data_IF_328085191058
#
_entry.id   IF_328085191058
#
_cell.length_a   1.000
_cell.length_b   1.000
_cell.length_c   1.000
_cell.angle_alpha   90.00
_cell.angle_beta   90.00
_cell.angle_gamma   90.00
#
_symmetry.space_group_name_H-M   'P 1'
#
loop_
_entity.id
_entity.type
_entity.pdbx_description
1 polymer ?
#
# COMPACT_ATOMS: atom_id res chain seq x y z
N UNK A 1 -21.02 -7.79 24.85
CA UNK A 1 -20.29 -6.90 26.09
C UNK A 1 -19.82 -5.45 26.01
N UNK A 2 -19.78 -4.90 26.96
CA UNK A 2 -19.11 -3.42 26.83
C UNK A 2 -17.80 -3.22 26.79
N UNK A 3 -17.22 -1.79 26.31
CA UNK A 3 -15.90 -1.78 26.24
C UNK A 3 -15.16 -2.09 27.96
N UNK A 4 -15.65 -1.52 28.88
CA UNK A 4 -15.25 -1.69 30.05
C UNK A 4 -15.38 -3.50 30.24
N UNK A 5 -15.83 -3.63 30.58
CA UNK A 5 -16.15 -5.48 30.41
C UNK A 5 -14.70 -5.80 29.25
N UNK A 6 -14.90 -5.56 28.27
CA UNK A 6 -13.49 -6.08 27.01
C UNK A 6 -12.30 -5.94 27.78
N UNK A 7 -11.89 -4.66 27.81
CA UNK A 7 -11.08 -4.12 28.82
C UNK A 7 -10.63 -5.12 29.59
N UNK A 8 -11.16 -5.56 30.64
CA UNK A 8 -11.42 -6.15 31.84
C UNK A 8 -10.44 -7.72 31.43
N UNK A 9 -11.31 -8.25 30.55
CA UNK A 9 -10.49 -9.26 29.96
C UNK A 9 -9.38 -9.76 29.30
N UNK A 10 -9.49 -8.18 28.52
CA UNK A 10 -8.04 -8.43 28.02
C UNK A 10 -6.78 -8.34 28.67
N UNK A 11 -6.96 -7.61 29.92
CA UNK A 11 -6.06 -7.23 31.10
C UNK A 11 -5.51 -8.64 31.91
N UNK A 12 -6.99 -9.13 31.51
CA UNK A 12 -6.58 -11.08 32.51
C UNK A 12 -5.90 -11.87 31.72
N UNK A 13 -6.07 -11.42 29.99
CA UNK A 13 -5.08 -12.46 29.11
C UNK A 13 -3.95 -12.20 28.81
N UNK A 14 -3.47 -10.66 28.46
CA UNK A 14 -2.25 -9.88 28.79
C UNK A 14 -1.31 -10.16 29.39
N UNK A 15 0.20 -10.59 29.21
CA UNK A 15 0.94 -10.57 30.02
C UNK A 15 1.13 -8.85 30.41
N UNK A 16 1.36 -8.08 31.56
CA UNK A 16 1.61 -6.60 31.66
C UNK A 16 2.31 -5.58 30.69
N UNK A 17 3.22 -5.91 30.46
CA UNK A 17 4.32 -5.42 28.93
C UNK A 17 3.24 -5.41 27.73
N UNK A 18 2.70 -6.28 27.49
CA UNK A 18 1.69 -6.37 26.61
C UNK A 18 0.43 -5.74 25.91
N UNK A 19 0.01 -5.69 27.64
CA UNK A 19 -0.86 -4.96 28.06
C UNK A 19 -1.43 -3.40 28.11
N UNK A 20 0.51 -2.48 28.83
CA UNK A 20 0.63 -1.51 28.09
C UNK A 20 0.78 -1.40 26.69
N UNK A 21 1.47 -2.52 25.96
CA UNK A 21 1.59 -2.20 24.75
C UNK A 21 0.60 -1.79 24.24
N UNK A 22 -0.56 -2.42 24.17
CA UNK A 22 -2.19 -2.03 23.61
C UNK A 22 -2.48 -0.86 24.43
N UNK A 23 -2.43 -0.47 25.23
CA UNK A 23 -2.77 0.68 25.77
C UNK A 23 -2.54 1.92 24.85
N UNK A 24 -1.29 1.95 24.78
CA UNK A 24 -0.40 3.00 23.81
C UNK A 24 -0.86 2.79 22.29
N UNK A 25 -1.03 1.76 21.57
CA UNK A 25 -1.67 1.63 20.40
C UNK A 25 -3.19 1.89 20.23
N UNK A 26 -4.10 1.58 21.64
CA UNK A 26 -5.22 2.74 21.96
C UNK A 26 -5.35 3.93 21.93
N UNK A 27 -4.46 4.75 22.15
CA UNK A 27 -4.25 5.83 22.50
C UNK A 27 -4.12 6.16 20.51
N UNK A 28 -2.90 5.98 20.00
CA UNK A 28 -2.66 6.03 18.74
C UNK A 28 -3.44 5.83 17.44
N UNK A 29 -4.30 5.26 17.90
CA UNK A 29 -5.43 4.49 17.18
C UNK A 29 -6.66 5.65 17.15
N UNK A 30 -7.14 5.98 18.81
CA UNK A 30 -7.78 7.20 18.63
C UNK A 30 -7.47 8.36 18.24
N UNK A 31 -6.56 8.65 17.83
CA UNK A 31 -5.74 10.13 17.39
C UNK A 31 -5.51 10.37 15.66
N UNK A 32 -4.89 8.52 15.18
CA UNK A 32 -5.46 8.74 13.81
C UNK A 32 -6.85 8.82 13.49
N UNK A 33 -7.57 7.94 14.00
CA UNK A 33 -8.56 8.14 13.66
C UNK A 33 -9.65 9.37 13.69
N UNK A 34 -9.46 10.11 14.65
CA UNK A 34 -9.58 11.56 14.58
C UNK A 34 -9.21 12.16 13.36
N UNK A 35 -7.69 12.00 12.88
CA UNK A 35 -6.87 12.45 11.90
C UNK A 35 -7.76 12.07 10.59
N UNK A 36 -7.95 11.12 10.49
CA UNK A 36 -9.04 10.41 9.26
C UNK A 36 -10.07 10.30 9.05
N UNK A 37 -11.25 10.36 9.82
CA UNK A 37 -12.37 10.79 10.05
C UNK A 37 -12.80 9.34 10.57
N UNK A 38 -12.28 8.66 11.11
CA UNK A 38 -13.19 7.60 11.66
C UNK A 38 -13.33 7.25 12.85
N UNK A 39 -14.58 6.40 13.36
CA UNK A 39 -15.18 6.08 14.64
C UNK A 39 -14.00 5.72 16.06
N UNK A 40 -13.53 6.67 16.65
CA UNK A 40 -12.94 6.62 17.80
C UNK A 40 -12.75 5.75 18.25
N UNK A 41 -14.23 5.14 18.70
CA UNK A 41 -14.86 3.89 19.59
C UNK A 41 -14.31 2.62 19.27
N UNK A 42 -14.57 2.55 17.22
CA UNK A 42 -14.23 1.24 16.80
C UNK A 42 -12.97 0.82 16.57
N UNK A 43 -11.47 2.09 16.78
CA UNK A 43 -10.34 2.31 16.58
C UNK A 43 -9.96 1.81 17.81
N UNK A 44 -10.35 1.99 18.85
CA UNK A 44 -9.90 2.19 20.32
C UNK A 44 -10.41 0.63 20.13
N UNK A 45 -11.62 0.08 20.42
CA UNK A 45 -12.06 -1.54 20.42
C UNK A 45 -10.94 -2.61 19.24
N UNK A 46 -10.75 -2.21 17.90
CA UNK A 46 -9.92 -2.85 17.38
C UNK A 46 -8.28 -2.97 17.99
N UNK A 47 -7.74 -1.75 18.04
CA UNK A 47 -6.42 -1.85 19.06
C UNK A 47 -6.73 -2.19 20.21
N UNK A 48 -7.30 -2.38 21.32
CA UNK A 48 -7.55 -2.83 22.54
C UNK A 48 -7.44 -3.85 22.15
N UNK A 49 -7.96 -5.09 21.11
CA UNK A 49 -7.91 -6.29 20.88
C UNK A 49 -7.06 -6.63 20.25
N UNK A 50 -6.06 -6.37 19.52
CA UNK A 50 -5.07 -6.39 18.15
C UNK A 50 -4.42 -7.55 18.75
N UNK A 51 -4.12 -7.70 19.94
CA UNK A 51 -2.86 -8.55 20.85
C UNK A 51 -3.51 -9.60 21.69
N UNK A 52 -4.72 -10.04 21.53
CA UNK A 52 -5.18 -10.79 22.36
C UNK A 52 -4.87 -12.05 22.53
N UNK A 53 -4.47 -13.14 21.11
CA UNK A 53 -4.04 -13.72 21.17
C UNK A 53 -2.45 -13.89 20.81
N UNK A 54 -1.93 -13.46 21.33
CA UNK A 54 -0.41 -12.84 21.54
C UNK A 54 -0.02 -14.23 22.47
N UNK A 55 -0.23 -14.25 23.28
CA UNK A 55 0.39 -15.09 24.55
C UNK A 55 0.01 -16.44 24.03
N UNK A 56 -0.89 -16.53 23.13
CA UNK A 56 -1.87 -18.54 23.00
C UNK A 56 -0.66 -19.17 22.57
N UNK A 57 -0.88 -20.28 22.95
CA UNK A 57 0.54 -21.19 22.36
C UNK A 57 0.07 -21.60 21.05
N UNK A 58 1.18 -22.54 20.52
CA UNK A 58 1.24 -22.60 18.68
C UNK A 58 0.21 -23.66 19.18
N UNK A 59 -0.41 -24.60 19.57
CA UNK A 59 -0.75 -26.11 19.12
C UNK A 59 -2.56 -25.32 19.08
N UNK A 60 -2.74 -24.77 20.29
CA UNK A 60 -3.90 -23.62 19.76
C UNK A 60 -4.15 -23.14 19.38
N UNK A 61 -3.44 -22.00 18.84
CA UNK A 61 -3.45 -21.09 17.57
C UNK A 61 -3.74 -21.86 16.31
N UNK A 62 -2.94 -23.20 15.95
CA UNK A 62 -2.92 -24.06 14.81
C UNK A 62 -4.44 -24.80 15.05
N UNK A 63 -5.06 -25.14 15.93
CA UNK A 63 -6.51 -25.81 15.83
C UNK A 63 -7.79 -24.71 15.47
N UNK A 64 -7.37 -23.13 16.04
CA UNK A 64 -8.23 -22.12 15.57
C UNK A 64 -8.08 -22.06 13.98
N UNK A 65 -6.77 -22.02 13.59
CA UNK A 65 -6.61 -21.72 11.86
C UNK A 65 -7.98 -23.11 11.39
N UNK A 66 -7.64 -24.10 11.96
CA UNK A 66 -8.26 -26.00 11.32
C UNK A 66 -9.55 -25.33 11.47
N UNK A 67 -10.44 -24.86 12.74
CA UNK A 67 -11.49 -25.39 13.15
C UNK A 67 -12.40 -24.10 12.64
N UNK A 68 -11.41 -22.93 12.40
CA UNK A 68 -12.44 -21.45 12.00
C UNK A 68 -12.40 -21.03 10.43
N UNK A 69 -12.02 -22.30 9.40
CA UNK A 69 -11.36 -22.76 8.27
C UNK A 69 -10.46 -21.12 7.98
N UNK A 70 -9.50 -20.74 8.96
CA UNK A 70 -8.92 -19.82 8.05
C UNK A 70 -7.73 -20.07 7.13
N UNK A 71 -6.82 -19.20 6.52
CA UNK A 71 -5.90 -19.86 5.54
C UNK A 71 -4.84 -20.86 6.11
N UNK A 72 -5.06 -22.07 5.41
CA UNK A 72 -4.43 -23.36 5.86
C UNK A 72 -3.08 -23.18 5.49
N UNK A 73 -1.90 -22.00 4.89
CA UNK A 73 -1.03 -21.62 4.37
C UNK A 73 -0.17 -20.97 5.78
N UNK A 74 -0.96 -20.72 6.82
CA UNK A 74 -0.75 -19.93 8.18
C UNK A 74 -0.49 -20.70 9.03
N UNK A 75 -0.38 -22.29 8.30
CA UNK A 75 -0.07 -23.74 9.09
C UNK A 75 1.39 -23.61 8.76
N UNK A 76 2.02 -22.80 7.85
CA UNK A 76 3.55 -23.18 7.94
C UNK A 76 4.26 -21.55 8.48
N UNK A 77 3.58 -21.02 8.97
CA UNK A 77 4.60 -20.02 9.55
C UNK A 77 4.63 -20.04 10.96
N UNK A 78 5.38 -18.97 11.59
CA UNK A 78 5.77 -18.79 13.09
C UNK A 78 4.08 -18.46 13.87
N UNK A 79 3.94 -18.53 15.23
CA UNK A 79 3.01 -17.92 15.96
C UNK A 79 2.62 -16.17 15.85
N UNK A 80 3.69 -15.90 15.92
CA UNK A 80 3.68 -14.31 15.45
C UNK A 80 2.90 -13.62 13.76
N UNK A 81 2.78 -15.06 12.94
CA UNK A 81 2.14 -14.71 11.58
C UNK A 81 0.13 -14.96 12.30
N UNK A 82 0.32 -15.83 13.03
CA UNK A 82 -1.01 -16.53 13.33
C UNK A 82 -1.90 -15.86 13.92
N UNK A 83 -1.01 -14.93 15.29
CA UNK A 83 -2.05 -14.34 16.04
C UNK A 83 -3.23 -13.69 15.48
N UNK A 84 -2.80 -12.66 14.08
CA UNK A 84 -3.85 -11.79 14.27
C UNK A 84 -4.84 -12.40 13.64
N UNK A 85 -4.92 -13.50 12.51
CA UNK A 85 -5.98 -13.91 11.94
C UNK A 85 -7.04 -14.85 12.93
N UNK A 86 -5.99 -15.86 13.72
CA UNK A 86 -6.79 -16.57 14.94
C UNK A 86 -7.69 -15.27 15.84
N UNK A 87 -6.92 -14.01 16.11
CA UNK A 87 -6.90 -12.90 16.76
C UNK A 87 -8.80 -12.80 16.82
N UNK A 88 -8.97 -12.74 15.56
CA UNK A 88 -10.03 -11.94 14.51
C UNK A 88 -11.19 -13.36 15.02
N UNK A 89 -10.72 -14.15 15.14
CA UNK A 89 -12.13 -15.17 15.18
C UNK A 89 -12.15 -15.30 17.01
N UNK A 90 -11.36 -15.83 17.16
CA UNK A 90 -11.26 -15.38 18.89
C UNK A 90 -11.97 -14.35 19.57
N UNK A 91 -12.23 -13.04 18.99
CA UNK A 91 -13.04 -11.95 19.61
C UNK A 91 -14.31 -11.86 19.23
N UNK A 92 -14.61 -12.72 18.38
CA UNK A 92 -16.29 -13.02 18.14
C UNK A 92 -16.66 -14.10 19.16
N UNK A 93 -15.44 -14.88 19.20
CA UNK A 93 -16.24 -16.04 19.88
C UNK A 93 -16.22 -15.84 21.44
N UNK A 94 -15.24 -15.20 21.81
CA UNK A 94 -15.05 -15.40 23.12
C UNK A 94 -15.40 -13.36 23.39
N UNK A 95 -15.75 -12.68 22.84
CA UNK A 95 -16.32 -11.39 23.50
C UNK A 95 -17.28 -10.34 22.64
N UNK A 96 -18.01 -11.56 21.89
CA UNK A 96 -19.46 -11.41 21.01
C UNK A 96 -19.36 -9.84 20.00
N UNK A 97 -17.62 -9.59 19.56
CA UNK A 97 -17.67 -8.70 18.61
C UNK A 97 -18.05 -8.91 17.18
N UNK A 98 -18.83 -8.55 16.50
CA UNK A 98 -19.56 -8.88 15.56
C UNK A 98 -19.17 -8.03 14.71
N UNK A 99 -18.61 -6.73 14.93
CA UNK A 99 -18.53 -5.64 13.67
C UNK A 99 -17.06 -6.52 12.77
N UNK A 100 -17.27 -6.65 11.28
CA UNK A 100 -16.39 -7.29 10.46
C UNK A 100 -15.66 -6.29 10.56
N UNK A 101 -15.11 -5.06 9.92
CA UNK A 101 -14.01 -4.17 10.15
C UNK A 101 -13.32 -3.71 11.24
N UNK A 102 -13.95 -4.54 12.73
CA UNK A 102 -12.70 -4.68 13.91
C UNK A 102 -12.07 -6.25 13.78
N UNK A 103 -12.95 -6.71 12.97
CA UNK A 103 -12.56 -8.54 12.83
C UNK A 103 -11.36 -8.01 11.85
N UNK A 104 -11.60 -7.84 10.53
CA UNK A 104 -10.52 -7.31 9.76
C UNK A 104 -9.64 -6.58 10.30
N UNK A 105 -9.66 -5.87 10.79
CA UNK A 105 -8.64 -4.66 11.16
C UNK A 105 -7.19 -5.67 11.86
N UNK A 106 -8.05 -6.64 13.45
CA UNK A 106 -7.21 -7.10 13.97
C UNK A 106 -6.81 -8.49 12.95
N UNK A 107 -7.64 -8.86 12.16
CA UNK A 107 -6.88 -9.92 11.12
C UNK A 107 -5.59 -9.27 10.36
N UNK A 108 -5.90 -8.45 10.18
CA UNK A 108 -4.22 -7.83 9.18
C UNK A 108 -3.03 -7.18 9.89
N UNK A 109 -3.07 -6.99 10.86
CA UNK A 109 -2.57 -5.80 12.07
C UNK A 109 -0.75 -6.00 11.49
N UNK A 110 -0.53 -7.39 11.43
CA UNK A 110 0.49 -7.35 11.92
C UNK A 110 1.45 -7.88 10.68
N UNK A 111 0.92 -7.60 9.23
CA UNK A 111 1.32 -7.41 7.70
C UNK A 111 0.54 -6.84 6.78
N UNK A 112 -0.90 -6.29 7.18
CA UNK A 112 -1.39 -5.55 6.42
C UNK A 112 -2.18 -6.26 5.04
N UNK A 113 -2.35 -6.26 4.00
CA UNK A 113 -2.66 -6.47 2.38
C UNK A 113 -3.22 -5.37 2.02
N UNK A 114 -3.20 -5.75 0.41
CA UNK A 114 -3.86 -4.93 -0.30
C UNK A 114 -5.50 -4.16 -0.16
N UNK A 115 -5.64 -3.17 -0.49
CA UNK A 115 -7.16 -2.49 -0.30
C UNK A 115 -7.58 -2.70 1.36
N UNK A 116 -6.67 -2.42 2.38
CA UNK A 116 -6.99 -1.92 3.40
C UNK A 116 -7.93 -1.05 3.72
N UNK A 117 -9.35 -0.96 4.50
CA UNK A 117 -10.22 -0.11 5.08
C UNK A 117 -9.05 1.11 5.53
N UNK A 118 -9.30 1.84 6.00
CA UNK A 118 -9.30 3.13 6.86
C UNK A 118 -8.89 2.65 8.38
N UNK A 119 -9.57 1.62 9.03
CA UNK A 119 -9.48 1.09 10.28
C UNK A 119 -8.10 0.37 10.05
N UNK A 120 -8.09 -0.74 9.00
CA UNK A 120 -7.03 -1.55 8.93
C UNK A 120 -6.01 -0.70 9.13
N UNK A 121 -5.81 0.23 8.03
CA UNK A 121 -5.08 1.14 8.40
C UNK A 121 -4.40 1.83 9.55
N UNK A 122 -5.45 2.36 10.19
CA UNK A 122 -4.63 2.65 11.12
C UNK A 122 -4.80 1.91 12.47
N UNK A 123 -5.10 0.61 12.54
CA UNK A 123 -4.79 -0.19 13.25
C UNK A 123 -3.15 -0.80 13.03
N UNK A 124 -2.81 -1.16 11.91
CA UNK A 124 -1.46 -1.93 11.00
C UNK A 124 0.03 -0.67 11.47
N UNK A 125 -0.55 0.68 11.16
CA UNK A 125 0.39 1.72 11.90
C UNK A 125 0.63 2.21 13.05
N UNK A 126 -0.58 2.27 14.14
CA UNK A 126 -0.76 2.20 15.49
C UNK A 126 -0.16 1.35 16.04
N UNK A 127 -0.16 -0.05 15.72
CA UNK A 127 0.97 -0.70 16.58
C UNK A 127 2.51 -0.82 16.25
N UNK A 128 2.71 -0.52 14.83
CA UNK A 128 4.24 0.14 14.76
C UNK A 128 4.20 1.17 14.92
N UNK A 129 3.48 2.18 15.18
CA UNK A 129 4.44 3.87 15.86
C UNK A 129 4.32 4.24 17.50
N UNK A 130 3.57 3.37 18.01
CA UNK A 130 3.21 3.40 19.30
C UNK A 130 4.70 3.91 19.98
N UNK A 131 4.55 4.95 21.12
CA UNK A 131 5.50 5.53 21.88
C UNK A 131 6.57 4.99 22.17
N UNK A 132 6.67 3.70 22.49
CA UNK A 132 7.67 2.66 23.26
C UNK A 132 8.41 1.97 22.48
N UNK A 133 7.97 1.73 20.72
CA UNK A 133 8.85 1.34 19.71
C UNK A 133 10.01 1.55 19.36
N UNK A 134 10.71 1.01 19.33
CA UNK A 134 12.67 1.52 19.15
C UNK A 134 12.78 0.38 17.75
N UNK A 135 12.51 1.07 16.75
CA UNK A 135 12.97 0.80 15.25
C UNK A 135 13.46 1.73 14.48
N UNK A 136 14.46 1.53 13.37
CA UNK A 136 15.16 2.52 11.99
C UNK A 136 13.25 2.91 11.65
N UNK A 137 13.74 3.67 11.18
CA UNK A 137 12.51 5.15 10.46
C UNK A 137 11.48 5.24 11.39
N UNK A 138 11.31 4.78 12.80
CA UNK A 138 10.12 4.91 13.32
C UNK A 138 9.79 6.53 13.10
N UNK A 139 10.70 7.40 13.32
CA UNK A 139 10.44 8.56 12.91
C UNK A 139 9.91 9.31 12.01
N UNK A 140 10.18 8.50 10.66
CA UNK A 140 9.59 9.30 9.22
C UNK A 140 8.34 8.78 9.14
N UNK A 141 7.90 7.26 9.89
CA UNK A 141 6.42 6.62 9.74
C UNK A 141 5.54 7.61 10.53
N UNK A 142 6.24 7.75 11.70
CA UNK A 142 5.43 8.25 12.45
C UNK A 142 4.59 9.66 11.88
N UNK A 143 5.98 10.88 11.09
CA UNK A 143 5.09 11.72 10.61
C UNK A 143 4.69 11.60 9.10
N UNK A 144 4.73 10.94 8.70
CA UNK A 144 3.72 10.81 7.61
C UNK A 144 2.22 10.41 7.48
N UNK A 145 2.51 9.53 8.53
CA UNK A 145 0.81 8.57 9.17
C UNK A 145 0.00 9.78 9.60
N UNK A 146 0.23 11.04 9.58
CA UNK A 146 -0.21 12.58 10.66
C UNK A 146 -1.18 13.08 8.60
N UNK A 147 -0.60 12.77 7.82
CA UNK A 147 -1.01 13.25 6.90
C UNK A 147 -1.32 12.28 5.19
N UNK A 148 -0.58 11.32 5.48
CA UNK A 148 -0.50 10.93 4.07
C UNK A 148 -0.37 8.89 4.61
N UNK A 149 -1.75 8.67 5.62
CA UNK A 149 -1.70 7.19 5.71
C UNK A 149 -1.67 5.80 4.69
N UNK A 150 -1.59 6.21 3.91
CA UNK A 150 -1.01 5.14 2.76
C UNK A 150 0.45 5.03 2.73
N UNK A 151 0.89 5.99 2.26
CA UNK A 151 2.48 6.47 2.64
C UNK A 151 2.97 5.30 3.42
N UNK A 152 2.53 5.54 5.14
CA UNK A 152 2.46 5.61 5.84
C UNK A 152 3.35 3.75 5.87
N UNK A 153 1.61 3.36 5.44
CA UNK A 153 1.44 2.17 5.60
C UNK A 153 2.59 1.48 4.55
N UNK A 154 3.10 1.68 3.22
CA UNK A 154 3.94 1.56 2.12
C UNK A 154 5.35 1.77 2.86
N UNK A 155 5.41 2.53 4.02
CA UNK A 155 6.64 2.64 4.02
C UNK A 155 6.94 1.64 5.74
N UNK A 156 6.10 1.40 6.42
CA UNK A 156 6.05 0.39 7.63
C UNK A 156 6.10 -1.18 7.07
N UNK A 157 5.08 -1.39 5.69
CA UNK A 157 5.08 -2.55 4.72
C UNK A 157 7.06 -2.95 4.26
N UNK A 158 7.47 -2.06 3.68
CA UNK A 158 8.78 -1.75 3.32
C UNK A 158 9.88 -2.54 4.29
N UNK A 159 9.71 -1.47 5.69
CA UNK A 159 10.79 -1.78 6.38
C UNK A 159 10.70 -3.01 7.64
N UNK A 160 8.88 -3.33 7.04
CA UNK A 160 9.27 -4.64 7.81
C UNK A 160 9.61 -5.97 6.98
N UNK A 161 9.48 -5.65 5.47
CA UNK A 161 10.49 -6.73 4.84
C UNK A 161 11.84 -6.46 4.77
N UNK A 162 12.48 -5.24 4.45
CA UNK A 162 13.75 -5.02 4.87
C UNK A 162 13.98 -6.15 5.97
N UNK A 163 13.42 -5.69 7.25
CA UNK A 163 13.89 -5.83 8.35
C UNK A 163 13.77 -7.98 8.34
N UNK A 164 12.88 -8.45 7.87
CA UNK A 164 12.93 -9.99 7.50
C UNK A 164 13.55 -10.96 6.87
N UNK A 165 14.06 -10.18 5.69
CA UNK A 165 15.08 -10.39 4.69
C UNK A 165 16.40 -10.44 5.46
N UNK A 166 16.72 -9.33 5.88
CA UNK A 166 18.32 -9.12 6.58
C UNK A 166 17.88 -10.30 7.27
N UNK A 167 17.23 -10.63 8.24
CA UNK A 167 16.87 -12.06 9.36
C UNK A 167 16.68 -13.51 8.76
N UNK A 168 16.66 -13.53 7.71
CA UNK A 168 16.55 -14.64 7.04
C UNK A 168 15.40 -15.78 7.19
N UNK A 169 13.73 -14.59 7.86
CA UNK A 169 12.58 -15.19 8.08
C UNK A 169 11.38 -15.63 6.95
N UNK A 170 11.11 -16.01 7.30
CA UNK A 170 9.49 -16.32 6.23
C UNK A 170 8.73 -15.06 6.20
N UNK A 171 8.81 -14.60 4.94
CA UNK A 171 7.61 -13.46 4.97
C UNK A 171 6.36 -13.97 4.36
N UNK A 172 5.51 -13.65 4.82
CA UNK A 172 3.88 -14.30 4.74
C UNK A 172 3.68 -13.02 3.51
N UNK A 173 2.98 -13.89 2.14
CA UNK A 173 2.67 -13.37 0.87
C UNK A 173 2.10 -12.11 1.02
N UNK A 174 1.17 -11.68 2.25
CA UNK A 174 -0.06 -10.52 2.29
C UNK A 174 0.73 -9.47 2.16
N UNK A 175 2.32 -9.61 3.36
CA UNK A 175 3.06 -8.36 3.49
C UNK A 175 3.34 -7.84 2.01
N UNK A 176 3.89 -8.42 1.25
CA UNK A 176 4.72 -7.99 0.20
C UNK A 176 3.70 -7.57 -0.74
N UNK A 177 2.23 -8.12 -0.80
CA UNK A 177 1.18 -7.78 -1.99
C UNK A 177 0.77 -6.52 -1.58
N UNK A 178 0.57 -6.48 0.52
CA UNK A 178 0.75 -4.67 0.98
C UNK A 178 1.15 -3.48 0.04
N UNK A 179 2.66 -4.01 0.60
CA UNK A 179 4.16 -3.24 -0.13
C UNK A 179 3.76 -2.95 -1.52
N UNK A 180 3.40 -3.96 -2.22
CA UNK A 180 3.54 -3.91 -4.15
C UNK A 180 1.99 -3.10 -4.32
N UNK A 181 0.99 -3.18 -4.03
CA UNK A 181 -0.36 -2.26 -3.57
C UNK A 181 0.12 -1.37 -3.45
N UNK A 182 0.58 -0.67 -2.12
CA UNK A 182 0.64 0.87 -1.42
C UNK A 182 1.73 1.50 -2.53
N UNK A 183 2.62 0.99 -2.86
CA UNK A 183 4.11 1.41 -3.68
C UNK A 183 3.59 1.80 -5.21
N UNK A 184 2.43 1.38 -5.43
CA UNK A 184 1.77 2.29 -6.74
C UNK A 184 1.95 3.34 -6.64
N UNK A 185 2.70 4.29 -7.57
CA UNK A 185 1.93 5.39 -7.34
C UNK A 185 1.49 5.20 -8.95
N UNK A 186 0.12 6.26 -8.32
CA UNK A 186 -0.92 6.50 -9.80
C UNK A 186 -0.10 8.17 -9.47
N UNK A 187 0.50 8.12 -10.82
CA UNK A 187 1.04 9.77 -12.07
C UNK A 187 0.08 10.06 -12.74
N UNK A 188 -0.16 11.13 -12.94
CA UNK A 188 -0.52 11.49 -13.75
C UNK A 188 -0.11 11.80 -15.61
N UNK A 189 -0.63 11.41 -16.55
CA UNK A 189 0.23 11.96 -17.40
C UNK A 189 -0.73 12.21 -18.73
N UNK A 190 -0.59 13.54 -18.92
CA UNK A 190 -1.38 14.46 -20.53
C UNK A 190 -0.65 14.60 -21.70
N UNK A 191 -1.74 14.09 -22.16
CA UNK A 191 -1.54 14.01 -23.92
C UNK A 191 -2.16 14.97 -24.92
N UNK A 192 -2.14 15.52 -25.42
CA UNK A 192 -2.64 16.49 -26.45
C UNK A 192 -3.98 15.37 -27.05
N UNK A 193 -5.03 16.39 -26.89
CA UNK A 193 -6.32 15.17 -26.92
C UNK A 193 -6.55 14.79 -28.45
N UNK A 194 -5.56 14.99 -29.38
CA UNK A 194 -5.70 14.30 -30.82
C UNK A 194 -5.07 12.90 -30.78
N UNK A 195 -4.73 12.89 -29.48
CA UNK A 195 -3.97 11.62 -29.75
C UNK A 195 -4.99 10.11 -28.43
N UNK A 196 -5.96 10.95 -27.82
CA UNK A 196 -6.89 10.17 -26.97
C UNK A 196 -7.04 8.77 -27.80
N UNK A 197 -7.78 8.73 -29.01
CA UNK A 197 -8.62 7.52 -29.84
C UNK A 197 -7.08 6.89 -30.04
N UNK A 198 -6.14 7.57 -30.56
CA UNK A 198 -4.89 6.74 -31.03
C UNK A 198 -4.70 5.65 -29.90
N UNK A 199 -4.42 6.38 -28.30
CA UNK A 199 -3.65 5.68 -27.20
C UNK A 199 -5.12 4.55 -26.79
N UNK A 200 -6.67 5.26 -26.85
CA UNK A 200 -7.36 4.05 -26.92
C UNK A 200 -7.56 2.87 -27.63
N UNK A 201 -7.44 3.35 -28.55
CA UNK A 201 -6.89 1.71 -29.89
C UNK A 201 -5.84 1.03 -29.87
N UNK A 202 -4.55 1.36 -28.86
CA UNK A 202 -3.08 0.97 -28.73
C UNK A 202 -2.31 1.28 -29.84
N UNK A 203 -2.82 1.87 -30.55
CA UNK A 203 -2.16 2.49 -31.77
C UNK A 203 -0.47 3.42 -31.13
N UNK A 204 -0.89 4.25 -30.09
CA UNK A 204 0.30 4.74 -29.47
C UNK A 204 0.42 4.58 -27.85
N UNK A 205 1.70 3.48 -27.94
CA UNK A 205 1.89 3.23 -26.71
C UNK A 205 3.59 3.29 -26.16
N UNK A 206 3.33 4.84 -26.77
CA UNK A 206 4.96 5.59 -26.45
C UNK A 206 4.40 7.36 -26.31
N UNK A 207 5.08 8.37 -24.92
CA UNK A 207 5.49 9.23 -25.18
C UNK A 207 7.20 9.55 -24.86
N UNK A 208 7.51 10.77 -25.66
CA UNK A 208 9.18 11.28 -25.36
C UNK A 208 8.92 12.40 -24.34
N UNK A 209 9.49 12.08 -23.30
CA UNK A 209 9.59 13.28 -22.34
C UNK A 209 10.86 13.87 -21.79
N UNK A 210 10.69 15.01 -21.26
CA UNK A 210 12.33 15.42 -20.38
C UNK A 210 12.56 14.73 -19.03
N UNK A 211 13.32 14.84 -18.48
CA UNK A 211 13.61 14.25 -17.20
C UNK A 211 12.82 14.26 -16.29
N UNK A 212 12.21 15.74 -16.04
CA UNK A 212 11.24 16.40 -15.44
C UNK A 212 9.69 15.49 -15.17
N UNK A 213 9.43 15.34 -16.89
CA UNK A 213 8.00 14.69 -16.71
C UNK A 213 8.21 13.03 -16.83
N UNK A 214 9.48 12.23 -16.96
CA UNK A 214 9.66 11.16 -16.94
C UNK A 214 10.11 10.30 -15.81
N UNK A 215 9.61 10.96 -14.46
CA UNK A 215 10.18 10.65 -13.51
C UNK A 215 9.27 8.53 -12.87
N UNK A 216 8.66 8.40 -14.17
CA UNK A 216 8.12 7.01 -13.77
C UNK A 216 8.85 5.85 -13.97
N UNK A 217 8.84 4.28 -13.23
CA UNK A 217 9.31 3.28 -13.38
C UNK A 217 8.31 2.29 -13.94
N UNK A 218 9.23 1.44 -14.38
CA UNK A 218 8.23 -0.10 -14.69
C UNK A 218 7.13 -0.35 -13.44
N UNK A 219 5.82 -0.49 -14.03
CA UNK A 219 5.08 -1.05 -13.64
C UNK A 219 4.01 -0.06 -13.28
N UNK A 220 4.63 1.55 -12.78
CA UNK A 220 3.93 2.63 -12.17
C UNK A 220 2.45 2.46 -12.85
N UNK A 221 1.56 2.83 -13.00
CA UNK A 221 0.19 3.37 -13.36
C UNK A 221 -0.31 5.01 -13.78
N UNK A 222 -0.13 4.99 -14.34
CA UNK A 222 -0.49 6.64 -15.31
C UNK A 222 -2.02 6.78 -15.01
N UNK A 223 -2.82 7.94 -14.58
CA UNK A 223 -3.70 8.21 -15.29
C UNK A 223 -3.44 8.75 -16.22
N UNK A 224 -3.87 8.63 -17.51
CA UNK A 224 -4.16 9.26 -19.00
C UNK A 224 -5.25 10.51 -18.74
N UNK A 225 -4.93 11.41 -19.23
CA UNK A 225 -5.75 12.70 -19.13
C UNK A 225 -5.27 13.34 -20.72
N UNK A 226 -6.34 14.59 -21.23
CA UNK A 226 -5.52 15.46 -22.31
C UNK A 226 -5.05 16.79 -21.53
N UNK A 227 -4.23 17.47 -22.11
CA UNK A 227 -3.62 18.83 -21.70
C UNK A 227 -5.17 19.78 -21.75
N UNK A 228 -6.23 19.77 -22.59
CA UNK A 228 -7.43 19.69 -22.62
C UNK A 228 -8.38 19.72 -21.85
N UNK A 229 -8.05 18.55 -21.23
CA UNK A 229 -9.03 18.42 -19.87
C UNK A 229 -8.53 17.49 -19.17
N UNK A 230 -7.76 18.34 -18.58
CA UNK A 230 -6.60 17.93 -17.12
C UNK A 230 -7.43 16.82 -15.76
N UNK A 231 -8.91 17.02 -15.81
CA UNK A 231 -9.56 16.88 -14.75
C UNK A 231 -9.77 15.34 -14.84
N UNK A 232 -10.33 15.44 -16.25
CA UNK A 232 -10.95 13.95 -16.40
C UNK A 232 -10.15 12.89 -17.20
N UNK A 233 -9.82 11.66 -16.39
CA UNK A 233 -8.80 10.32 -16.49
C UNK A 233 -10.04 9.83 -18.00
N UNK A 234 -9.23 9.36 -19.29
CA UNK A 234 -9.33 8.41 -20.44
C UNK A 234 -9.55 7.79 -20.20
N UNK A 235 -8.12 6.71 -19.42
CA UNK A 235 -7.35 5.21 -19.34
C UNK A 235 -6.60 5.28 -17.89
N UNK A 236 -6.27 3.76 -17.54
CA UNK A 236 -5.15 3.79 -16.93
C UNK A 236 -4.10 3.32 -17.74
N UNK A 237 -2.64 3.78 -17.89
CA UNK A 237 -1.83 3.09 -18.43
C UNK A 237 -1.06 2.21 -17.53
N UNK A 238 -0.57 1.06 -17.66
CA UNK A 238 0.96 0.55 -16.92
C UNK A 238 2.09 1.22 -17.91
N UNK A 239 3.05 1.03 -17.16
CA UNK A 239 4.52 1.51 -17.55
C UNK A 239 5.11 0.24 -18.13
N UNK A 240 5.69 0.31 -19.21
CA UNK A 240 6.25 -1.33 -19.98
C UNK A 240 8.20 -0.85 -19.82
N UNK A 241 7.99 0.27 -19.71
CA UNK A 241 9.50 0.52 -19.90
C UNK A 241 9.79 2.37 -19.86
N UNK A 242 10.89 2.30 -19.34
CA UNK A 242 11.72 4.02 -19.33
C UNK A 242 13.07 4.23 -19.81
N UNK A 243 13.22 4.60 -21.03
CA UNK A 243 14.50 4.58 -21.79
C UNK A 243 14.98 5.82 -22.19
N UNK A 244 15.77 5.93 -21.61
CA UNK A 244 16.70 7.63 -21.99
C UNK A 244 17.33 7.33 -23.78
N UNK A 245 17.06 8.40 -24.28
CA UNK A 245 17.06 8.56 -25.52
C UNK A 245 18.05 9.88 -26.22
N UNK A 246 18.77 10.49 -26.83
CA UNK A 246 19.25 11.39 -27.53
C UNK A 246 19.02 11.13 -28.69
N UNK A 247 18.65 12.95 -29.50
CA UNK A 247 18.62 13.24 -30.43
C UNK A 247 18.91 12.33 -31.88
N UNK A 248 20.21 11.99 -31.58
CA UNK A 248 21.24 10.78 -32.49
C UNK A 248 20.44 9.18 -32.51
N UNK A 249 19.97 8.90 -30.78
CA UNK A 249 19.62 7.36 -30.79
C UNK A 249 17.90 7.48 -31.38
N UNK A 250 17.47 8.46 -31.72
CA UNK A 250 16.16 8.34 -32.24
C UNK A 250 15.89 7.38 -33.05
N UNK A 251 14.40 6.45 -33.50
CA UNK A 251 14.43 5.70 -34.60
C UNK A 251 13.40 6.00 -35.28
N UNK A 252 12.88 5.73 -36.33
CA UNK A 252 11.79 5.87 -37.49
C UNK A 252 10.51 5.01 -36.63
N UNK A 253 10.84 4.19 -35.69
CA UNK A 253 9.96 3.25 -35.12
C UNK A 253 9.28 4.06 -34.08
N UNK A 254 9.93 4.93 -33.64
CA UNK A 254 9.34 5.96 -32.82
C UNK A 254 8.29 7.02 -33.27
N UNK A 255 9.20 7.39 -34.86
CA UNK A 255 8.16 8.87 -35.53
C UNK A 255 6.67 8.04 -35.91
N UNK A 256 6.57 6.91 -35.98
CA UNK A 256 5.53 6.02 -36.75
C UNK A 256 4.54 6.06 -35.37
N UNK A 257 4.94 6.41 -34.42
CA UNK A 257 4.09 6.38 -33.15
C UNK A 257 3.52 7.90 -32.94
N UNK A 258 3.87 8.81 -33.56
CA UNK A 258 3.55 10.23 -33.43
C UNK A 258 3.18 10.36 -34.83
N UNK A 259 3.06 9.49 -35.94
CA UNK A 259 2.51 9.67 -37.37
C UNK A 259 3.18 11.23 -37.82
N UNK A 260 4.67 10.54 -38.20
CA UNK A 260 5.44 11.82 -38.82
C UNK A 260 6.85 11.05 -39.07
N UNK A 261 7.89 11.50 -39.86
CA UNK A 261 8.72 11.25 -40.14
C UNK A 261 9.87 11.23 -39.36
N UNK A 262 11.03 10.68 -38.85
CA UNK A 262 12.13 10.88 -38.19
C UNK A 262 12.60 12.33 -37.77
N UNK A 263 12.91 12.81 -38.48
CA UNK A 263 13.15 14.35 -38.96
C UNK A 263 12.64 15.30 -38.10
N UNK A 264 11.02 14.69 -38.58
CA UNK A 264 10.15 15.79 -37.81
C UNK A 264 9.68 15.29 -36.84
N UNK A 265 10.14 14.52 -36.31
CA UNK A 265 10.13 14.23 -34.36
C UNK A 265 11.18 14.53 -34.15
N UNK A 266 11.92 14.65 -34.09
CA UNK A 266 13.28 15.64 -33.65
C UNK A 266 13.14 16.90 -33.92
N UNK A 267 12.64 17.41 -34.80
CA UNK A 267 12.58 19.33 -35.10
C UNK A 267 11.04 18.82 -33.77
N UNK A 268 10.04 18.57 -33.88
CA UNK A 268 9.19 18.54 -32.90
C UNK A 268 9.62 18.33 -31.03
N UNK A 269 10.69 17.88 -31.39
CA UNK A 269 11.28 17.80 -29.54
C UNK A 269 12.62 18.45 -29.63
N UNK A 270 12.85 18.79 -30.31
CA UNK A 270 13.64 20.09 -29.88
C UNK A 270 12.96 21.76 -30.09
N UNK A 271 11.92 21.48 -30.68
CA UNK A 271 11.53 22.92 -30.57
C UNK A 271 10.22 22.47 -28.59
N UNK A 272 9.99 21.72 -28.43
CA UNK A 272 9.45 21.35 -27.07
C UNK A 272 10.61 21.12 -26.11
N UNK A 273 11.11 20.40 -26.39
CA UNK A 273 12.39 21.03 -25.46
C UNK A 273 13.90 21.22 -25.91
N UNK A 274 14.35 22.40 -25.81
CA UNK A 274 15.08 23.14 -26.26
C UNK A 274 16.67 22.50 -25.51
N UNK A 275 16.58 22.98 -24.32
CA UNK A 275 17.57 22.70 -23.41
C UNK A 275 17.82 20.86 -23.20
N UNK A 276 17.29 20.33 -23.24
CA UNK A 276 17.30 18.82 -23.12
C UNK A 276 18.54 17.65 -23.84
N UNK A 277 19.40 17.87 -24.04
CA UNK A 277 20.13 16.70 -24.23
C UNK A 277 19.77 15.08 -24.43
N UNK A 278 19.22 14.73 -23.44
CA UNK A 278 18.43 13.21 -23.21
C UNK A 278 16.96 13.70 -22.80
N UNK A 279 16.28 13.22 -23.51
CA UNK A 279 15.01 12.70 -23.34
C UNK A 279 14.48 10.81 -22.81
N UNK A 280 13.40 10.89 -22.39
CA UNK A 280 13.06 9.49 -22.55
C UNK A 280 11.97 9.12 -22.88
N UNK A 281 11.82 8.05 -23.37
CA UNK A 281 11.06 7.05 -24.27
C UNK A 281 10.26 6.37 -22.92
N UNK A 282 9.12 7.07 -22.67
CA UNK A 282 8.22 5.84 -21.70
C UNK A 282 7.26 5.29 -22.57
N UNK A 283 7.59 3.70 -22.38
CA UNK A 283 6.17 2.76 -23.19
C UNK A 283 5.26 2.66 -22.12
N UNK A 284 3.77 2.53 -22.87
CA UNK A 284 2.67 1.61 -22.21
C UNK A 284 1.52 0.95 -22.61
N UNK A 285 1.01 0.57 -21.81
CA UNK A 285 -0.21 -0.62 -22.65
C UNK A 285 -1.34 -0.02 -21.78
N UNK A 286 -2.36 -0.03 -22.60
CA UNK A 286 -3.70 0.44 -21.44
C UNK A 286 -4.19 -0.81 -20.56
N UNK A 287 -4.24 -0.51 -19.38
CA UNK A 287 -5.17 -2.07 -18.16
C UNK A 287 -6.86 -1.21 -18.06
N UNK A 288 -7.14 -0.31 -17.99
CA UNK A 288 -8.57 0.24 -17.96
C UNK A 288 -8.87 1.15 -18.82
N UNK A 289 -10.07 1.12 -19.24
CA UNK A 289 -10.98 2.24 -19.87
C UNK A 289 -12.13 2.79 -19.49
#
# INVERSE_FOLDING_TARGET
MDFQEIQNKVKEILPEKRYEHTLRVVEVAKHLAQVYGVSEQRAALAALVHDVCKPMDEVEMKKYVILHNLDVKLLDYPVAVLHGPVGSAYIGEKFGIEDEEVKLAVATHTFGRKHMTLLEKIIFIADYIEPQRKHPHLKEVTEIAEYDLDEAVRLAAKYTLVYLIDNDERIYPSLLECYNYYNIKNYRVGFKEKNKDKILADEKTITIRNKSEAHFKKGDLLEATTYEDPDTVFATLEVDLVKPVTRETLIERYAKYYGVTLEELINKLAERYPDDDVLYVVMFHIIKK
#
